data_IF_101083982570
#
_entry.id   IF_101083982570
#
_cell.length_a   1.000
_cell.length_b   1.000
_cell.length_c   1.000
_cell.angle_alpha   90.00
_cell.angle_beta   90.00
_cell.angle_gamma   90.00
#
_symmetry.space_group_name_H-M   'P 1'
#
loop_
_entity.id
_entity.type
_entity.pdbx_description
1 polymer ?
#
# COMPACT_ATOMS: atom_id res chain seq x y z
N UNK A 1 -23.02 8.65 -2.00
CA UNK A 1 -21.92 8.33 -0.80
C UNK A 1 -21.28 6.95 -0.56
N UNK A 2 -21.17 5.91 -0.16
CA UNK A 2 -20.59 4.67 -0.30
C UNK A 2 -19.28 4.83 -0.97
N UNK A 3 -20.14 4.84 -2.73
CA UNK A 3 -18.62 4.53 -4.00
C UNK A 3 -18.18 5.52 -4.15
N UNK A 4 -18.10 6.75 -3.51
CA UNK A 4 -17.13 7.77 -3.86
C UNK A 4 -15.99 7.90 -2.28
N UNK A 5 -16.42 7.26 -1.37
CA UNK A 5 -15.54 6.75 0.03
C UNK A 5 -14.86 5.49 -0.36
N UNK A 6 -15.21 4.28 -1.18
CA UNK A 6 -14.93 3.42 -1.79
C UNK A 6 -13.43 3.32 -2.95
N UNK A 7 -13.63 4.46 -3.72
CA UNK A 7 -12.95 5.05 -4.24
C UNK A 7 -11.75 5.54 -4.10
N UNK A 8 -12.25 6.49 -2.86
CA UNK A 8 -11.18 7.60 -2.51
C UNK A 8 -10.44 6.28 -1.49
N UNK A 9 -10.94 5.12 -0.92
CA UNK A 9 -9.64 4.18 -0.24
C UNK A 9 -9.08 3.61 -1.06
N UNK A 10 -9.25 3.03 -2.43
CA UNK A 10 -8.49 2.39 -3.34
C UNK A 10 -7.55 3.50 -3.99
N UNK A 11 -7.82 4.54 -3.87
CA UNK A 11 -6.81 5.65 -4.19
C UNK A 11 -5.73 6.21 -3.23
N UNK A 12 -6.39 5.82 -2.15
CA UNK A 12 -5.30 6.09 -1.03
C UNK A 12 -3.81 5.01 -0.86
N UNK A 13 -4.26 3.92 -0.80
CA UNK A 13 -2.92 2.41 -0.98
C UNK A 13 -2.23 2.99 -2.18
N UNK A 14 -2.87 2.85 -3.14
CA UNK A 14 -1.88 3.31 -4.40
C UNK A 14 -0.72 4.79 -4.12
N UNK A 15 -1.47 5.82 -3.69
CA UNK A 15 -0.85 6.75 -3.46
C UNK A 15 0.42 6.62 -2.36
N UNK A 16 -0.01 6.09 -1.08
CA UNK A 16 1.44 5.50 -0.46
C UNK A 16 1.82 4.88 -0.58
N UNK A 17 1.76 4.07 -1.68
CA UNK A 17 2.84 2.94 -1.96
C UNK A 17 3.82 3.71 -2.95
N UNK A 18 3.39 5.04 -3.59
CA UNK A 18 4.49 5.72 -4.25
C UNK A 18 5.11 6.47 -3.62
N UNK A 19 4.47 7.12 -2.50
CA UNK A 19 5.23 8.10 -1.70
C UNK A 19 6.03 7.56 -0.91
N UNK A 20 5.72 5.90 -0.28
CA UNK A 20 7.05 5.24 0.02
C UNK A 20 7.88 4.99 -0.88
N UNK A 21 7.87 4.66 -2.01
CA UNK A 21 9.05 4.60 -2.95
C UNK A 21 9.85 6.00 -2.86
N UNK A 22 9.41 6.73 -2.69
CA UNK A 22 10.36 7.83 -3.27
C UNK A 22 11.24 8.48 -1.64
N UNK A 23 10.36 8.04 -0.78
CA UNK A 23 11.01 8.14 0.47
C UNK A 23 12.21 7.24 -0.17
N UNK A 24 12.09 5.68 -0.32
CA UNK A 24 12.98 4.78 -0.12
C UNK A 24 13.98 5.21 -0.89
N UNK A 25 13.54 5.58 -2.50
CA UNK A 25 14.70 6.32 -3.15
C UNK A 25 15.61 7.25 -2.62
N UNK A 26 15.44 8.24 -1.94
CA UNK A 26 16.65 9.24 -1.74
C UNK A 26 17.19 8.94 -0.27
N UNK A 27 16.34 7.77 0.89
CA UNK A 27 17.06 7.45 1.71
C UNK A 27 18.17 7.06 2.16
N UNK A 28 19.50 7.63 2.51
CA UNK A 28 20.74 7.08 2.34
C UNK A 28 21.53 5.98 3.53
N UNK A 29 20.51 5.95 4.90
CA UNK A 29 20.82 5.20 5.68
C UNK A 29 20.91 3.69 5.63
N UNK A 30 19.59 3.41 4.77
CA UNK A 30 19.08 2.41 4.28
C UNK A 30 20.06 0.99 2.71
N UNK A 31 20.59 0.31 3.15
CA UNK A 31 21.17 -0.92 2.56
C UNK A 31 20.28 -1.12 1.50
N UNK A 32 20.78 -1.24 0.06
CA UNK A 32 19.77 -1.54 -1.38
C UNK A 32 18.63 -2.82 -1.06
N UNK A 33 19.23 -3.65 -0.52
CA UNK A 33 18.43 -5.19 -0.11
C UNK A 33 17.30 -4.95 0.43
N UNK A 34 17.29 -4.21 1.49
CA UNK A 34 16.49 -3.53 2.53
C UNK A 34 15.33 -2.48 1.76
N UNK A 35 15.48 -1.92 0.59
CA UNK A 35 14.99 -1.02 -0.13
C UNK A 35 13.96 -1.81 -1.35
N UNK A 36 14.86 -2.69 -1.62
CA UNK A 36 13.78 -3.32 -2.37
C UNK A 36 12.92 -4.38 -1.71
N UNK A 37 13.03 -5.31 -0.66
CA UNK A 37 12.11 -5.61 -0.05
C UNK A 37 11.15 -4.90 0.74
N UNK A 38 11.71 -3.38 1.38
CA UNK A 38 10.73 -2.49 1.53
C UNK A 38 9.30 -2.98 0.48
N UNK A 39 9.92 -2.38 -0.71
CA UNK A 39 9.38 -1.29 -2.25
C UNK A 39 8.29 -2.49 -2.75
N UNK A 40 8.47 -4.07 -2.60
CA UNK A 40 8.03 -5.05 -2.84
C UNK A 40 6.85 -5.35 -1.79
N UNK A 41 7.38 -5.16 -0.56
CA UNK A 41 5.93 -5.42 0.77
C UNK A 41 4.94 -4.34 0.19
N UNK A 42 5.27 -3.09 0.46
CA UNK A 42 4.29 -2.23 0.11
C UNK A 42 3.04 -2.18 -1.09
N UNK A 43 3.50 -3.23 -1.82
CA UNK A 43 2.86 -3.88 -3.08
C UNK A 43 1.56 -4.81 -2.70
N UNK A 44 1.76 -5.01 -1.71
CA UNK A 44 1.21 -6.13 -0.96
C UNK A 44 0.17 -5.56 -0.35
N UNK A 45 -1.47 -5.09 -0.26
CA UNK A 45 -2.15 -4.53 0.51
C UNK A 45 -3.56 -5.85 0.99
N UNK A 46 -2.59 -5.58 2.14
CA UNK A 46 -2.88 -6.60 2.84
C UNK A 46 -4.13 -6.79 3.27
N UNK A 47 -4.83 -5.64 3.79
CA UNK A 47 -5.35 -5.34 5.07
C UNK A 47 -6.88 -5.50 3.90
N UNK A 48 -7.17 -4.67 3.12
CA UNK A 48 -8.11 -5.13 2.28
C UNK A 48 -8.19 -6.54 1.70
N UNK A 49 -7.67 -7.34 1.12
CA UNK A 49 -7.35 -8.84 1.06
C UNK A 49 -7.64 -9.69 1.71
N UNK A 50 -6.95 -9.72 3.06
CA UNK A 50 -7.47 -10.21 4.22
C UNK A 50 -8.74 -10.35 4.27
N UNK A 51 -9.34 -8.90 4.72
CA UNK A 51 -10.28 -8.42 5.04
C UNK A 51 -11.84 -9.32 4.11
N UNK A 52 -11.65 -9.05 2.94
CA UNK A 52 -12.40 -9.67 2.00
C UNK A 52 -12.10 -11.55 2.27
N UNK A 53 -10.69 -11.84 2.05
CA UNK A 53 -10.53 -13.42 2.26
C UNK A 53 -11.57 -13.62 3.33
N UNK A 54 -11.35 -13.24 4.44
CA UNK A 54 -12.15 -13.74 5.85
C UNK A 54 -13.34 -13.32 6.07
N UNK A 55 -14.22 -12.96 4.55
CA UNK A 55 -15.81 -13.08 4.51
C UNK A 55 -16.21 -11.48 5.07
N UNK A 56 -15.01 -10.39 5.29
CA UNK A 56 -15.71 -9.02 4.91
C UNK A 56 -15.67 -8.72 3.62
N UNK A 57 -17.19 -8.06 3.55
CA UNK A 57 -17.45 -6.98 2.58
C UNK A 57 -17.00 -5.73 2.60
N UNK A 58 -15.58 -5.68 1.92
CA UNK A 58 -15.32 -3.93 2.10
C UNK A 58 -16.89 -2.89 2.20
N UNK A 59 -17.91 -3.36 1.50
CA UNK A 59 -19.44 -2.57 1.64
C UNK A 59 -20.26 -3.37 0.89
#
# INVERSE_FOLDING_TARGET
MKKLAELLVCFLHPLAVVLMWIDLATRTDMGRGRKVVWAVFALIPLVPFLYVLTGGELW
#
